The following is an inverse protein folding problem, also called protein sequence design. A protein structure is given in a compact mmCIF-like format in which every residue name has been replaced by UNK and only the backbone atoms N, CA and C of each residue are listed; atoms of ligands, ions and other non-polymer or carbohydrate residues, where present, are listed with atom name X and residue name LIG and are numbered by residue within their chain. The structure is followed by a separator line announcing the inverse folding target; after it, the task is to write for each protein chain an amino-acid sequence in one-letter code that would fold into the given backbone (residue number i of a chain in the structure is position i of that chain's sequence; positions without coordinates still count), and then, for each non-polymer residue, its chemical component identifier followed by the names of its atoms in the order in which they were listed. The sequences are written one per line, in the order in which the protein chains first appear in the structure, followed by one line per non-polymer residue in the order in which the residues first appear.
data_IF_553640667198
#
_entry.id   IF_553640667198
#
_cell.length_a   1.000
_cell.length_b   1.000
_cell.length_c   1.000
_cell.angle_alpha   90.00
_cell.angle_beta   90.00
_cell.angle_gamma   90.00
#
_symmetry.space_group_name_H-M   'P 1'
#
loop_
_entity.id
_entity.type
_entity.pdbx_description
1 polymer ?
#
# COMPACT_ATOMS: atom_id res chain seq x y z
N UNK A 1 10.03 27.43 3.68
CA UNK A 1 10.12 27.88 2.25
C UNK A 1 11.47 27.96 1.63
N UNK A 2 11.92 26.87 0.36
CA UNK A 2 13.20 26.44 0.26
C UNK A 2 14.15 27.68 -0.26
N UNK A 3 13.20 29.02 -0.72
CA UNK A 3 14.06 30.44 -1.11
C UNK A 3 15.24 31.05 -0.04
N UNK A 4 14.22 30.61 0.82
CA UNK A 4 14.97 30.89 2.28
C UNK A 4 16.16 30.14 2.65
N UNK A 5 16.28 29.10 2.01
CA UNK A 5 18.07 28.33 2.40
C UNK A 5 19.33 28.54 1.33
N UNK A 6 18.63 29.09 0.20
CA UNK A 6 19.98 30.23 -1.03
C UNK A 6 20.32 28.64 -1.10
N UNK A 7 19.65 27.58 -1.61
CA UNK A 7 20.36 26.34 -1.76
C UNK A 7 21.25 26.52 -3.32
N UNK A 8 22.10 26.20 -3.39
CA UNK A 8 22.78 25.97 -4.92
C UNK A 8 21.91 24.92 -5.98
N UNK A 9 21.90 23.62 -4.99
CA UNK A 9 21.02 22.51 -5.90
C UNK A 9 19.82 21.60 -4.69
N UNK A 10 18.89 21.40 -5.00
CA UNK A 10 17.57 21.03 -4.50
C UNK A 10 17.32 19.29 -4.48
N UNK A 11 17.75 18.77 -3.89
CA UNK A 11 17.60 16.99 -4.16
C UNK A 11 16.32 16.63 -3.40
N UNK A 12 14.94 16.16 -4.39
CA UNK A 12 13.71 15.82 -3.95
C UNK A 12 13.32 14.48 -3.93
N UNK A 13 13.30 13.90 -2.64
CA UNK A 13 13.10 12.58 -2.16
C UNK A 13 12.08 12.19 -1.57
N UNK A 14 10.66 12.56 -2.36
CA UNK A 14 9.32 12.67 -1.27
C UNK A 14 8.48 11.20 -1.60
N UNK A 15 9.31 10.11 -1.82
CA UNK A 15 8.36 8.33 -2.29
C UNK A 15 7.56 8.74 -3.40
N UNK A 16 6.69 8.07 -3.57
CA UNK A 16 5.62 7.35 -4.43
C UNK A 16 4.81 8.06 -3.77
N UNK A 17 3.47 8.31 -4.76
CA UNK A 17 2.15 8.39 -4.52
C UNK A 17 1.71 6.91 -4.35
N UNK A 18 1.10 7.03 -3.16
CA UNK A 18 0.19 5.24 -3.36
C UNK A 18 -1.34 5.53 -3.84
N UNK A 19 -1.94 5.62 -4.84
CA UNK A 19 -3.48 6.05 -5.47
C UNK A 19 -3.45 4.57 -6.32
N UNK A 20 -4.57 4.32 -5.69
CA UNK A 20 -5.21 2.71 -6.02
C UNK A 20 -5.36 3.47 -7.66
N UNK A 21 -5.03 2.24 -8.60
CA UNK A 21 -5.54 2.52 -10.06
C UNK A 21 -7.00 3.05 -10.52
N UNK A 22 -7.82 3.24 -11.07
CA UNK A 22 -9.22 3.60 -11.48
C UNK A 22 -10.13 1.90 -11.65
N UNK A 23 -10.32 1.58 -10.40
CA UNK A 23 -11.07 0.37 -10.78
C UNK A 23 -12.58 1.09 -10.32
N UNK A 24 -13.63 0.09 -10.85
CA UNK A 24 -14.53 0.53 -10.79
C UNK A 24 -15.11 0.14 -9.64
N UNK A 25 -15.90 0.85 -8.74
CA UNK A 25 -15.90 0.44 -7.65
C UNK A 25 -15.39 0.76 -6.24
N UNK A 26 -13.98 1.62 -6.83
CA UNK A 26 -13.12 1.41 -5.72
C UNK A 26 -13.74 2.75 -4.25
N UNK A 27 -14.34 3.42 -4.90
CA UNK A 27 -15.06 4.21 -3.83
C UNK A 27 -16.05 3.54 -2.98
N UNK A 28 -16.70 2.78 -2.91
CA UNK A 28 -17.34 1.37 -1.92
C UNK A 28 -17.04 1.63 -0.61
N UNK A 29 -17.86 1.94 0.46
CA UNK A 29 -17.25 2.01 1.69
C UNK A 29 -16.92 0.70 2.45
N UNK A 30 -16.69 -0.46 1.97
CA UNK A 30 -15.75 -1.46 2.58
C UNK A 30 -14.81 -1.92 1.54
N UNK A 31 -14.39 -0.78 0.46
CA UNK A 31 -12.94 -0.85 -0.52
C UNK A 31 -12.06 0.42 0.50
N UNK A 32 -10.41 -0.13 0.29
CA UNK A 32 -9.83 0.83 0.77
C UNK A 32 -8.23 0.38 0.10
N UNK A 33 -7.67 1.54 -0.08
CA UNK A 33 -6.47 1.47 -0.51
C UNK A 33 -5.05 1.35 0.47
N UNK A 34 -3.93 1.19 0.43
CA UNK A 34 -3.09 1.17 1.06
C UNK A 34 -2.69 2.75 1.87
N UNK A 35 -3.30 4.19 1.35
CA UNK A 35 -2.99 5.14 2.24
C UNK A 35 -4.20 4.91 3.37
N UNK A 36 -5.10 4.86 2.50
CA UNK A 36 -6.75 4.70 3.70
C UNK A 36 -6.51 3.97 4.56
N UNK A 37 -5.83 2.84 4.91
CA UNK A 37 -5.56 1.60 5.42
C UNK A 37 -4.58 2.08 6.92
N UNK A 38 -3.42 2.68 6.16
CA UNK A 38 -2.53 3.27 7.08
C UNK A 38 -3.17 4.76 7.93
N UNK A 39 -3.97 5.47 7.29
CA UNK A 39 -4.61 6.37 7.78
C UNK A 39 -5.40 5.87 8.55
N UNK A 40 -6.33 4.71 8.94
CA UNK A 40 -6.80 3.77 9.52
C UNK A 40 -6.03 3.96 11.32
N UNK A 41 -4.72 3.04 11.09
CA UNK A 41 -4.00 3.02 12.12
C UNK A 41 -3.60 4.19 12.77
N UNK A 42 -2.73 4.86 12.18
CA UNK A 42 -2.76 6.62 12.71
C UNK A 42 -3.78 7.43 12.86
N UNK A 43 -4.89 6.95 12.73
CA UNK A 43 -6.15 7.98 12.53
C UNK A 43 -5.57 9.69 12.08
N UNK A 44 -4.84 9.30 10.75
CA UNK A 44 -4.48 10.75 10.14
C UNK A 44 -5.74 10.83 8.41
N UNK A 45 -6.39 9.59 8.41
CA UNK A 45 -7.48 9.99 7.61
C UNK A 45 -8.69 9.63 7.70
N UNK A 46 -9.57 11.32 8.12
CA UNK A 46 -11.14 11.27 8.41
C UNK A 46 -12.06 10.31 7.57
N UNK A 47 -11.71 10.36 6.00
CA UNK A 47 -12.50 9.43 5.11
C UNK A 47 -12.60 8.38 5.42
N UNK A 48 -11.24 7.39 5.31
CA UNK A 48 -11.08 6.00 5.73
C UNK A 48 -11.50 5.82 6.91
N UNK A 49 -11.92 6.68 8.17
CA UNK A 49 -12.54 6.87 9.71
C UNK A 49 -14.12 6.35 9.34
N UNK A 50 -14.69 7.50 8.34
CA UNK A 50 -16.02 7.23 7.86
C UNK A 50 -16.62 6.02 7.38
N UNK A 51 -15.62 5.65 6.77
CA UNK A 51 -15.77 4.19 6.44
C UNK A 51 -16.41 2.88 7.15
N UNK A 52 -15.79 3.46 8.78
CA UNK A 52 -15.81 2.29 9.68
C UNK A 52 -17.40 2.27 10.38
N UNK A 53 -18.21 0.90 11.10
CA UNK A 53 -18.73 1.77 11.74
C UNK A 53 -19.19 1.96 12.56
N UNK A 54 -20.04 2.55 13.56
CA UNK A 54 -20.00 3.68 15.03
C UNK A 54 -19.26 2.80 15.35
N UNK A 55 -19.26 1.85 15.71
CA UNK A 55 -18.55 1.05 17.13
C UNK A 55 -17.31 0.82 17.23
N UNK A 56 -16.50 0.62 15.48
CA UNK A 56 -15.42 0.83 15.42
C UNK A 56 -15.11 2.10 15.70
N UNK A 57 -15.58 2.76 15.10
CA UNK A 57 -14.74 4.52 15.38
C UNK A 57 -14.59 4.41 17.11
N UNK A 58 -15.51 4.50 17.86
CA UNK A 58 -15.96 4.12 18.82
C UNK A 58 -14.64 3.51 19.55
N UNK A 59 -14.45 2.70 19.42
CA UNK A 59 -12.88 2.06 19.79
C UNK A 59 -11.92 2.09 19.62
N UNK A 60 -11.93 2.80 18.44
CA UNK A 60 -10.60 3.73 17.82
C UNK A 60 -10.32 4.30 18.48
N UNK A 61 -11.29 5.60 18.68
CA UNK A 61 -11.48 6.56 19.65
C UNK A 61 -10.82 6.61 21.32
N UNK A 62 -11.41 5.56 21.73
CA UNK A 62 -10.96 5.16 23.04
C UNK A 62 -9.37 4.64 23.12
N UNK A 63 -8.95 3.86 22.31
CA UNK A 63 -7.70 3.20 21.86
C UNK A 63 -6.71 4.38 22.08
N UNK A 64 -6.72 5.51 21.09
CA UNK A 64 -5.97 6.77 21.09
C UNK A 64 -6.10 7.31 22.21
N UNK A 65 -6.93 7.79 22.82
CA UNK A 65 -6.88 8.51 23.76
C UNK A 65 -6.24 7.74 25.50
N UNK A 66 -6.28 6.62 25.12
CA UNK A 66 -5.70 5.69 26.58
C UNK A 66 -4.35 5.54 25.99
N UNK A 67 -3.75 6.01 24.93
CA UNK A 67 -2.29 6.16 24.72
C UNK A 67 -1.98 4.58 24.27
N UNK A 68 -2.79 3.64 24.41
CA UNK A 68 -2.02 2.07 24.41
C UNK A 68 -2.08 1.68 23.29
N UNK A 69 -2.78 2.78 22.49
CA UNK A 69 -1.87 2.39 20.78
C UNK A 69 -0.82 2.73 20.00
N UNK A 70 -0.09 3.60 21.28
CA UNK A 70 1.44 4.18 20.96
C UNK A 70 2.46 2.97 21.28
N UNK A 71 2.22 1.57 22.02
CA UNK A 71 3.03 1.01 22.15
C UNK A 71 2.87 -0.31 21.22
N UNK A 72 4.25 -0.66 20.42
CA UNK A 72 4.13 -1.48 19.00
C UNK A 72 3.44 -3.01 20.18
N UNK A 73 3.88 -3.22 20.99
CA UNK A 73 3.73 -4.40 21.67
C UNK A 73 2.12 -4.69 21.60
N UNK A 74 1.70 -3.76 22.49
CA UNK A 74 0.38 -3.79 22.74
C UNK A 74 -0.43 -4.00 21.69
N UNK A 75 -0.51 -3.09 20.41
CA UNK A 75 -1.37 -3.09 19.54
C UNK A 75 -1.08 -4.31 18.60
N UNK A 76 0.13 -4.86 18.45
CA UNK A 76 0.38 -6.20 18.09
C UNK A 76 -0.23 -7.35 18.76
N UNK A 77 -0.57 -7.24 20.11
CA UNK A 77 -1.34 -8.15 21.06
C UNK A 77 -3.05 -7.90 20.84
N UNK A 78 -3.07 -6.58 20.73
CA UNK A 78 -4.42 -6.25 20.45
C UNK A 78 -5.06 -6.15 19.22
N UNK A 79 -4.50 -6.19 18.38
CA UNK A 79 -4.51 -6.40 16.92
C UNK A 79 -5.31 -7.97 16.25
N UNK A 80 -4.54 -8.92 17.23
CA UNK A 80 -5.13 -10.29 17.47
C UNK A 80 -6.76 -10.70 18.29
N UNK A 81 -6.78 -9.67 18.72
CA UNK A 81 -7.91 -10.09 19.41
C UNK A 81 -8.92 -9.56 18.73
N UNK A 82 -8.80 -7.64 18.18
CA UNK A 82 -9.77 -7.06 17.45
C UNK A 82 -8.58 -5.82 16.51
N UNK A 83 -9.20 -6.41 15.48
CA UNK A 83 -9.37 -4.89 14.44
C UNK A 83 -10.05 -4.33 14.03
N UNK A 84 -10.34 -3.27 13.18
CA UNK A 84 -11.09 -2.56 12.44
C UNK A 84 -11.39 -3.33 10.88
N UNK A 85 -11.10 -4.39 10.94
CA UNK A 85 -11.02 -5.32 9.38
C UNK A 85 -11.94 -6.77 9.53
N UNK A 86 -12.53 -6.95 8.39
CA UNK A 86 -13.54 -7.82 8.23
C UNK A 86 -12.28 -9.09 8.05
N UNK A 87 -13.85 -10.12 8.23
CA UNK A 87 -12.96 -11.50 8.35
C UNK A 87 -12.48 -12.13 7.01
N UNK A 88 -13.76 -11.73 5.74
CA UNK A 88 -13.30 -12.05 5.15
C UNK A 88 -12.52 -11.36 3.71
N UNK A 89 -11.77 -11.54 3.45
CA UNK A 89 -10.72 -9.84 2.50
C UNK A 89 -10.69 -10.72 1.46
N UNK A 90 -10.46 -9.47 0.17
CA UNK A 90 -9.73 -9.86 -0.91
C UNK A 90 -8.45 -8.78 -1.17
N UNK A 91 -7.03 -8.92 -1.32
CA UNK A 91 -6.23 -8.21 -2.01
C UNK A 91 -5.58 -8.18 -3.28
N UNK A 92 -6.32 -6.87 -4.15
CA UNK A 92 -5.89 -6.58 -5.26
C UNK A 92 -4.37 -6.44 -5.42
N UNK A 93 -3.25 -7.19 -5.97
CA UNK A 93 -2.34 -6.89 -5.89
C UNK A 93 -1.57 -8.10 -5.08
N UNK A 94 -0.92 -8.67 -5.73
CA UNK A 94 -0.21 -9.62 -5.40
C UNK A 94 1.67 -9.77 -5.18
N UNK A 95 1.85 -8.51 -5.12
CA UNK A 95 3.45 -7.96 -4.96
C UNK A 95 4.08 -7.86 -3.47
N UNK A 96 4.95 -7.06 -2.99
CA UNK A 96 5.66 -7.25 -2.02
C UNK A 96 4.88 -6.65 -0.82
N UNK A 97 4.05 -5.38 -0.93
CA UNK A 97 2.89 -5.14 -0.23
C UNK A 97 1.75 -5.96 0.49
N UNK A 98 0.90 -6.39 -1.07
CA UNK A 98 -0.01 -7.18 -0.76
C UNK A 98 0.06 -8.52 -0.50
N UNK A 99 1.62 -9.00 -0.58
CA UNK A 99 1.68 -10.36 0.06
C UNK A 99 2.02 -10.16 1.94
N UNK A 100 2.20 -9.21 2.23
CA UNK A 100 2.96 -8.98 3.49
C UNK A 100 1.98 -8.17 3.80
N UNK A 101 1.02 -7.57 3.49
CA UNK A 101 -0.24 -7.39 4.65
C UNK A 101 -1.23 -8.89 4.47
N UNK A 102 -1.42 -10.06 3.66
CA UNK A 102 -2.08 -11.35 3.46
C UNK A 102 -1.48 -12.07 4.57
N UNK A 103 -0.05 -12.14 4.72
CA UNK A 103 0.19 -12.63 5.92
C UNK A 103 0.24 -12.15 7.00
N UNK A 104 0.37 -10.71 7.31
CA UNK A 104 -0.09 -10.01 8.40
C UNK A 104 -2.00 -9.90 8.72
N UNK A 105 -2.68 -10.80 7.89
CA UNK A 105 -4.02 -10.80 8.14
C UNK A 105 -4.30 -11.84 9.08
N UNK A 106 -3.44 -13.17 7.37
CA UNK A 106 -3.67 -14.41 8.26
C UNK A 106 -2.95 -14.87 9.47
N UNK A 107 -2.23 -14.25 9.69
CA UNK A 107 -1.87 -14.56 11.21
C UNK A 107 -2.73 -14.25 12.41
N UNK A 108 -3.53 -13.44 11.89
CA UNK A 108 -5.22 -12.70 12.44
C UNK A 108 -6.16 -13.58 12.62
N UNK A 109 -6.11 -14.09 12.25
CA UNK A 109 -7.43 -15.42 11.54
C UNK A 109 -8.35 -15.33 10.75
N UNK A 110 -7.57 -13.87 9.80
CA UNK A 110 -8.32 -13.69 8.57
C UNK A 110 -8.36 -14.40 7.58
N UNK A 111 -9.59 -14.68 6.64
CA UNK A 111 -9.26 -15.27 4.94
C UNK A 111 -9.39 -14.70 4.59
N UNK A 112 -8.26 -14.43 3.62
CA UNK A 112 -7.47 -13.80 2.48
C UNK A 112 -7.60 -14.70 1.21
N UNK A 113 -8.05 -14.05 0.15
CA UNK A 113 -7.80 -13.75 -1.25
C UNK A 113 -6.89 -12.98 -1.91
N UNK A 114 -6.10 -13.00 -2.52
CA UNK A 114 -5.10 -12.48 -3.15
C UNK A 114 -5.55 -12.61 -4.69
N UNK A 115 -5.44 -11.60 -5.37
CA UNK A 115 -5.88 -11.77 -6.86
C UNK A 115 -4.50 -10.27 -7.62
N UNK A 116 -3.86 -11.29 -8.22
CA UNK A 116 -2.99 -10.41 -9.05
C UNK A 116 -2.88 -10.74 -10.33
N UNK A 117 -2.91 -9.55 -11.09
CA UNK A 117 -2.90 -9.50 -12.65
C UNK A 117 -1.79 -10.44 -13.30
N UNK A 118 -0.80 -10.02 -12.94
CA UNK A 118 0.09 -10.42 -13.36
C UNK A 118 0.27 -12.11 -13.62
N UNK A 119 1.08 -12.89 -14.26
CA UNK A 119 1.49 -14.46 -13.85
C UNK A 119 2.01 -14.96 -12.69
N UNK A 120 2.84 -13.85 -12.32
CA UNK A 120 3.15 -14.47 -10.78
C UNK A 120 3.36 -13.43 -9.64
N UNK A 121 3.56 -14.07 -8.69
CA UNK A 121 3.44 -13.23 -7.36
C UNK A 121 4.21 -13.00 -6.64
N UNK A 122 4.63 -11.98 -6.15
CA UNK A 122 6.09 -11.27 -5.87
C UNK A 122 7.02 -11.07 -6.49
N UNK A 123 6.70 -10.53 -7.47
CA UNK A 123 7.63 -10.49 -9.01
C UNK A 123 9.36 -10.11 -8.05
N UNK A 124 8.80 -8.66 -7.42
CA UNK A 124 9.92 -7.75 -6.75
C UNK A 124 10.45 -8.25 -5.21
N UNK A 125 10.22 -9.40 -4.98
CA UNK A 125 10.53 -10.35 -3.66
C UNK A 125 12.04 -11.19 -4.42
N UNK A 126 12.56 -11.35 -3.43
CA UNK A 126 13.91 -12.08 -3.57
C UNK A 126 13.22 -14.11 -3.13
N UNK A 127 13.64 -14.59 -4.29
CA UNK A 127 13.23 -16.00 -3.91
C UNK A 127 12.96 -16.56 -3.02
N UNK A 128 13.64 -16.47 -2.10
CA UNK A 128 13.64 -17.35 -0.67
C UNK A 128 12.57 -16.63 0.16
N UNK A 129 12.31 -14.86 -0.01
CA UNK A 129 11.40 -14.61 0.64
C UNK A 129 9.94 -15.33 -0.22
N UNK A 130 9.69 -14.90 -1.53
CA UNK A 130 8.56 -15.29 -2.07
C UNK A 130 7.86 -16.49 -1.72
N UNK A 131 8.98 -17.58 -2.04
CA UNK A 131 8.64 -18.77 -1.48
C UNK A 131 8.28 -18.73 0.02
N UNK A 132 8.78 -18.53 0.60
CA UNK A 132 8.16 -18.98 1.50
C UNK A 132 7.29 -17.93 2.11
N UNK A 133 7.06 -16.82 2.14
CA UNK A 133 5.52 -16.04 1.80
C UNK A 133 4.62 -16.55 1.36
N UNK A 134 4.41 -17.37 0.67
CA UNK A 134 3.52 -17.78 -0.60
C UNK A 134 3.34 -19.41 -0.21
N UNK A 135 4.05 -20.38 0.51
CA UNK A 135 4.45 -21.36 0.84
C UNK A 135 3.31 -21.04 2.44
N UNK A 136 3.47 -20.08 3.12
CA UNK A 136 2.76 -20.02 4.02
C UNK A 136 1.51 -19.53 3.90
N UNK A 137 1.25 -18.50 3.20
CA UNK A 137 -0.14 -18.43 2.77
C UNK A 137 -0.90 -19.27 2.52
N UNK A 138 -0.61 -20.64 1.72
CA UNK A 138 -1.26 -21.48 0.76
C UNK A 138 -1.55 -22.80 2.35
N UNK A 139 -0.34 -23.16 3.00
CA UNK A 139 -0.48 -23.37 4.61
C UNK A 139 -1.37 -23.37 5.24
N UNK A 140 -1.76 -21.76 5.20
CA UNK A 140 -3.23 -20.91 5.94
C UNK A 140 -4.70 -21.15 5.25
N UNK A 141 -4.35 -21.47 4.17
CA UNK A 141 -5.64 -21.91 3.39
C UNK A 141 -5.87 -20.21 2.98
N UNK A 142 -5.04 -19.73 2.43
CA UNK A 142 -5.14 -18.28 1.18
C UNK A 142 -4.87 -18.54 -0.26
N UNK A 143 -6.74 -18.42 -1.00
CA UNK A 143 -6.44 -18.23 -2.26
C UNK A 143 -5.44 -17.40 -2.44
N UNK A 144 -4.74 -17.54 -3.67
CA UNK A 144 -3.60 -16.59 -4.60
C UNK A 144 -4.12 -17.06 -5.55
N UNK A 145 -4.56 -16.15 -6.71
CA UNK A 145 -4.65 -16.34 -8.02
C UNK A 145 -4.54 -15.47 -8.74
N UNK A 146 -3.46 -15.69 -9.95
CA UNK A 146 -2.64 -14.74 -10.44
C UNK A 146 -3.20 -14.53 -12.24
N UNK A 147 -2.73 -13.91 -13.20
CA UNK A 147 -3.29 -14.00 -14.55
C UNK A 147 -4.93 -13.41 -14.55
N UNK A 148 -5.19 -12.81 -13.18
CA UNK A 148 -6.85 -12.11 -13.29
C UNK A 148 -6.79 -10.71 -13.61
N UNK A 149 -8.08 -10.49 -14.51
CA UNK A 149 -8.12 -9.24 -14.86
C UNK A 149 -9.16 -8.81 -14.01
N UNK A 150 -9.07 -7.86 -13.21
CA UNK A 150 -10.12 -7.58 -12.03
C UNK A 150 -11.12 -6.23 -13.08
N UNK A 151 -12.64 -6.20 -12.92
CA UNK A 151 -13.52 -5.75 -13.91
C UNK A 151 -14.17 -4.77 -12.61
N UNK A 152 -14.49 -5.37 -12.08
CA UNK A 152 -15.51 -4.46 -11.11
C UNK A 152 -15.10 -4.58 -9.66
N UNK A 153 -15.14 -3.73 -8.61
CA UNK A 153 -15.75 -3.98 -7.03
C UNK A 153 -17.51 -3.44 -6.74
N UNK A 154 -17.90 -4.99 -6.35
CA UNK A 154 -19.36 -4.52 -5.90
C UNK A 154 -19.52 -4.82 -4.45
N UNK A 155 -20.71 -4.66 -4.11
CA UNK A 155 -21.01 -4.78 -2.63
C UNK A 155 -20.80 -6.38 -2.22
N UNK A 156 -20.94 -7.20 -3.07
CA UNK A 156 -20.98 -8.43 -3.13
C UNK A 156 -19.52 -9.27 -2.78
N UNK A 157 -18.37 -8.45 -3.44
CA UNK A 157 -16.93 -8.78 -3.64
C UNK A 157 -16.44 -8.19 -4.93
N UNK A 158 -16.12 -9.19 -5.49
CA UNK A 158 -14.72 -8.95 -6.37
C UNK A 158 -15.09 -9.55 -7.98
N UNK A 159 -15.45 -8.93 -8.96
CA UNK A 159 -15.90 -9.20 -10.50
C UNK A 159 -14.89 -9.61 -11.29
N UNK A 160 -14.09 -10.82 -11.31
CA UNK A 160 -12.81 -10.70 -12.13
C UNK A 160 -12.71 -11.57 -13.41
N UNK A 161 -12.15 -11.32 -14.31
CA UNK A 161 -12.43 -12.60 -15.36
C UNK A 161 -10.45 -13.42 -15.20
N UNK A 162 -10.70 -14.47 -15.54
CA UNK A 162 -9.71 -15.80 -15.48
C UNK A 162 -9.79 -16.52 -16.83
N UNK A 163 -8.85 -16.89 -17.55
CA UNK A 163 -8.90 -17.45 -18.83
C UNK A 163 -10.24 -17.28 -19.18
N UNK A 164 -10.72 -15.54 -19.49
CA UNK A 164 -11.87 -15.50 -20.41
C UNK A 164 -13.14 -15.60 -20.05
N UNK A 165 -13.55 -16.46 -18.57
CA UNK A 165 -14.52 -16.38 -17.95
C UNK A 165 -14.67 -15.40 -16.84
N UNK A 166 -15.45 -15.05 -16.56
CA UNK A 166 -15.90 -14.22 -15.49
C UNK A 166 -16.42 -14.85 -14.35
N UNK A 167 -15.84 -14.14 -13.03
CA UNK A 167 -15.85 -14.98 -11.83
C UNK A 167 -16.22 -13.56 -11.00
N UNK A 168 -16.65 -14.38 -9.76
CA UNK A 168 -17.32 -13.33 -8.67
C UNK A 168 -16.63 -14.37 -7.21
N UNK A 169 -16.05 -13.37 -6.40
CA UNK A 169 -15.29 -13.84 -5.06
C UNK A 169 -15.97 -12.80 -4.08
N UNK A 170 -16.82 -13.43 -3.05
CA UNK A 170 -17.34 -12.49 -1.97
C UNK A 170 -16.59 -12.17 -0.89
N UNK A 171 -16.51 -10.92 -0.72
CA UNK A 171 -15.68 -10.93 0.64
C UNK A 171 -16.26 -9.47 1.02
N UNK A 172 -16.70 -9.59 2.85
CA UNK A 172 -16.76 -8.95 3.88
C UNK A 172 -16.24 -6.92 3.08
N UNK A 173 -14.93 -7.09 3.14
CA UNK A 173 -13.60 -5.65 2.79
C UNK A 173 -12.76 -6.67 1.67
N UNK A 174 -11.86 -5.11 0.66
CA UNK A 174 -11.36 -4.97 -0.23
C UNK A 174 -10.60 -4.37 0.00
N UNK A 175 -9.28 -4.58 -0.29
CA UNK A 175 -7.44 -3.94 0.04
C UNK A 175 -7.56 -3.60 -1.59
N UNK A 176 -6.87 -2.62 -2.01
CA UNK A 176 -6.23 -2.45 -3.07
C UNK A 176 -4.50 -2.43 -2.52
N UNK A 177 -4.24 -2.89 -3.07
CA UNK A 177 -2.53 -2.70 -2.68
C UNK A 177 -1.75 -3.60 -3.71
N UNK A 178 -2.24 -2.44 -4.83
CA UNK A 178 -1.66 -1.83 -6.38
C UNK A 178 -1.95 -0.49 -6.67
N UNK A 179 -0.22 -0.32 -6.77
CA UNK A 179 -0.12 1.46 -7.12
C UNK A 179 0.80 2.18 -6.05
N UNK A 180 2.11 2.35 -6.95
CA UNK A 180 2.65 3.44 -6.26
C UNK A 180 3.28 4.13 -7.25
N UNK A 181 2.55 6.06 -7.49
CA UNK A 181 3.27 6.17 -8.85
C UNK A 181 4.07 7.52 -8.64
N UNK A 182 5.13 7.32 -9.50
CA UNK A 182 6.15 8.87 -9.47
C UNK A 182 5.99 9.97 -8.82
N UNK A 183 5.66 10.58 -7.69
CA UNK A 183 5.58 11.79 -7.20
C UNK A 183 6.76 13.44 -8.00
N UNK A 184 6.35 13.74 -8.55
CA UNK A 184 7.58 14.66 -9.57
C UNK A 184 6.95 15.90 -9.21
N UNK A 185 5.70 15.87 -8.38
CA UNK A 185 4.73 17.53 -8.53
C UNK A 185 6.05 18.50 -7.54
N UNK A 186 6.52 18.12 -6.45
CA UNK A 186 7.36 19.02 -5.33
C UNK A 186 8.80 19.77 -6.87
N UNK A 187 9.47 18.61 -7.20
CA UNK A 187 10.48 18.81 -8.54
C UNK A 187 9.63 19.63 -9.49
N UNK A 188 8.76 19.85 -9.90
CA UNK A 188 7.90 20.65 -11.40
C UNK A 188 7.86 21.86 -10.45
N UNK A 189 7.66 22.06 -9.03
CA UNK A 189 7.26 22.95 -8.82
C UNK A 189 8.58 23.83 -8.20
N UNK A 190 9.20 23.57 -8.09
CA UNK A 190 10.84 23.82 -7.58
C UNK A 190 11.60 24.12 -8.88
N UNK A 191 11.40 23.68 -9.88
CA UNK A 191 12.16 23.62 -11.17
C UNK A 191 11.39 25.16 -12.17
N UNK A 192 10.42 25.12 -11.33
CA UNK A 192 9.51 26.51 -12.21
C UNK A 192 10.22 27.91 -11.27
N UNK A 193 10.59 27.81 -10.65
CA UNK A 193 11.74 28.92 -9.90
C UNK A 193 12.95 29.16 -10.26
N UNK A 194 12.96 28.39 -11.21
CA UNK A 194 14.53 28.22 -11.87
C UNK A 194 15.47 27.82 -10.84
N UNK A 195 15.52 26.83 -9.83
CA UNK A 195 16.30 26.47 -8.59
C UNK A 195 16.49 25.39 -9.41
N UNK A 196 17.95 24.73 -9.04
CA UNK A 196 18.71 23.98 -9.51
C UNK A 196 17.95 22.16 -9.06
N UNK A 197 16.86 21.42 -9.23
CA UNK A 197 16.74 20.55 -8.91
C UNK A 197 16.44 18.97 -9.22
N UNK A 198 17.37 18.02 -8.77
CA UNK A 198 16.97 16.51 -8.87
C UNK A 198 16.44 15.99 -8.06
N UNK A 199 15.49 14.90 -8.96
CA UNK A 199 14.35 13.99 -8.07
C UNK A 199 14.98 12.41 -8.07
N UNK A 200 14.99 11.91 -6.94
CA UNK A 200 15.95 10.21 -6.87
C UNK A 200 15.13 9.40 -5.86
N UNK A 201 15.04 8.36 -5.70
CA UNK A 201 13.71 7.25 -5.43
C UNK A 201 12.98 7.38 -6.35
N UNK A 202 11.84 6.52 -4.60
CA UNK A 202 10.56 6.21 -5.33
C UNK A 202 9.61 7.01 -6.01
N UNK A 203 10.08 8.18 -5.95
CA UNK A 203 9.69 9.51 -6.57
C UNK A 203 9.72 9.79 -8.24
N UNK A 204 10.72 8.97 -8.78
CA UNK A 204 11.07 9.33 -10.01
C UNK A 204 10.78 7.54 -10.54
N UNK A 205 11.17 6.95 -9.89
CA UNK A 205 10.63 5.38 -10.06
C UNK A 205 10.71 4.64 -8.66
N UNK A 206 9.52 3.58 -8.96
CA UNK A 206 9.31 3.07 -8.27
C UNK A 206 10.60 1.75 -7.64
N UNK A 207 11.51 1.71 -6.99
CA UNK A 207 12.41 0.92 -6.59
C UNK A 207 12.94 0.21 -5.41
N UNK A 208 12.10 0.99 -4.51
CA UNK A 208 12.19 0.47 -2.92
C UNK A 208 13.57 0.84 -2.37
N UNK A 209 14.46 0.66 -1.48
CA UNK A 209 15.27 0.64 -0.92
C UNK A 209 16.48 1.03 -1.34
N UNK A 210 16.89 -0.22 -2.57
CA UNK A 210 17.78 -0.35 -3.20
C UNK A 210 17.91 0.89 -4.56
N UNK A 211 16.72 0.99 -5.20
CA UNK A 211 16.33 2.41 -6.09
C UNK A 211 16.88 3.38 -5.63
N UNK A 212 16.36 3.78 -4.30
CA UNK A 212 16.65 4.73 -3.78
C UNK A 212 18.39 5.19 -3.32
N UNK A 213 19.12 4.04 -3.06
CA UNK A 213 20.30 4.28 -2.30
C UNK A 213 20.87 4.22 -4.04
N UNK A 214 20.72 3.53 -5.11
CA UNK A 214 21.29 3.97 -6.21
C UNK A 214 21.37 5.14 -6.85
N UNK A 215 20.14 5.52 -7.21
CA UNK A 215 19.43 6.86 -7.59
C UNK A 215 20.06 7.85 -6.71
N UNK A 216 20.28 8.17 -5.07
CA UNK A 216 21.07 8.75 -4.34
C UNK A 216 22.67 8.97 -4.80
N UNK A 217 23.18 8.16 -5.33
CA UNK A 217 24.75 8.22 -5.39
C UNK A 217 24.71 8.53 -6.73
N UNK A 218 23.99 8.50 -7.99
CA UNK A 218 24.29 9.21 -9.03
C UNK A 218 23.96 10.71 -8.79
N UNK A 219 22.97 11.18 -8.11
CA UNK A 219 22.65 12.40 -8.07
C UNK A 219 23.98 12.86 -7.40
N UNK A 220 24.50 12.59 -6.51
CA UNK A 220 25.93 13.25 -5.75
C UNK A 220 26.97 13.25 -7.03
N UNK A 221 27.02 12.17 -7.43
CA UNK A 221 28.10 12.16 -8.39
C UNK A 221 28.23 13.33 -9.77
N UNK A 222 26.68 13.48 -10.30
CA UNK A 222 26.55 14.12 -11.15
C UNK A 222 26.44 15.77 -10.40
N UNK A 223 26.02 16.04 -9.37
CA UNK A 223 26.55 17.32 -8.66
C UNK A 223 27.95 17.72 -8.62
N UNK A 224 28.70 16.98 -8.16
CA UNK A 224 30.25 16.83 -7.96
C UNK A 224 30.52 17.76 -9.21
N UNK A 225 30.44 16.84 -10.45
CA UNK A 225 30.64 16.67 -11.55
C UNK A 225 30.16 18.23 -11.92
N UNK A 226 29.34 19.04 -11.83
CA UNK A 226 28.12 20.12 -12.19
C UNK A 226 29.32 21.67 -11.91
N UNK A 227 29.62 21.19 -10.42
CA UNK A 227 30.37 22.23 -9.67
C UNK A 227 31.96 22.15 -9.52
#
# INVERSE_FOLDING_TARGET
NIESFKADHVIVAVGAKRDAPPILGKELSHVFDGEQLRGLLFGSDPLAIKKLSFFQQFILKIGRASQLLRNIKVLTMLSKIWMPISKNIIIIGGDLVGLELAEFLIERGRKVTVLEPSPSLGPNLSIVRRSRVVHLLKEHGAQLLTNVKINEISKEGVLYAHDKEAHLIKADQVIIAIGANPNLELKNAIKAKNIPVTAIGDCTSVGYIHGAIADARKAVLNIELLA
#
